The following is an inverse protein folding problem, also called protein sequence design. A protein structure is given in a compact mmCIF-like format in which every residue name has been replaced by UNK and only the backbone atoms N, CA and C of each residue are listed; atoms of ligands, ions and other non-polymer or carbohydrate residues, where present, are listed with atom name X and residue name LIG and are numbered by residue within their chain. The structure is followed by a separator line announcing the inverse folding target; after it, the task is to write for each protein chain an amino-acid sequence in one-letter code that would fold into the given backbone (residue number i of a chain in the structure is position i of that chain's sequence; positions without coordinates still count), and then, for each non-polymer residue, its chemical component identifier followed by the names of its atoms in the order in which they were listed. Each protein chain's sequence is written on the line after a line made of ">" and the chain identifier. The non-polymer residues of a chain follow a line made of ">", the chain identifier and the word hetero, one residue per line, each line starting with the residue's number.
data_IF_420489304718
#
_entry.id   IF_420489304718
#
_cell.length_a   1.000
_cell.length_b   1.000
_cell.length_c   1.000
_cell.angle_alpha   90.00
_cell.angle_beta   90.00
_cell.angle_gamma   90.00
#
_symmetry.space_group_name_H-M   'P 1'
#
loop_
_entity.id
_entity.type
_entity.pdbx_description
1 polymer ?
#
# COMPACT_ATOMS: atom_id res chain seq x y z
N UNK A 1 24.28 7.43 -16.79
CA UNK A 1 24.07 8.37 -18.02
C UNK A 1 24.52 8.13 -18.97
N UNK A 2 24.42 7.17 -20.19
CA UNK A 2 25.07 6.77 -20.95
C UNK A 2 24.88 8.48 -22.16
N UNK A 3 25.90 8.16 -23.08
CA UNK A 3 25.55 9.53 -24.06
C UNK A 3 24.61 9.15 -25.46
N UNK A 4 23.48 8.66 -25.18
CA UNK A 4 22.66 8.32 -25.89
C UNK A 4 21.57 9.27 -25.59
N UNK A 5 21.27 9.09 -24.31
CA UNK A 5 20.02 9.29 -23.47
C UNK A 5 19.72 11.00 -23.40
N UNK A 6 19.02 11.08 -24.05
CA UNK A 6 18.42 13.15 -24.03
C UNK A 6 18.50 13.23 -22.68
N UNK A 7 18.84 14.31 -22.18
CA UNK A 7 18.09 14.95 -20.78
C UNK A 7 16.55 14.71 -20.16
N UNK A 8 16.18 15.04 -21.04
CA UNK A 8 14.57 14.06 -21.19
C UNK A 8 14.06 12.82 -20.62
N UNK A 9 14.96 12.09 -21.18
CA UNK A 9 14.65 10.62 -21.22
C UNK A 9 15.42 10.48 -19.74
N UNK A 10 16.73 10.84 -19.50
CA UNK A 10 17.29 10.89 -18.03
C UNK A 10 16.16 11.70 -16.64
N UNK A 11 15.55 12.71 -17.18
CA UNK A 11 14.97 13.15 -16.28
C UNK A 11 13.14 12.28 -15.89
N UNK A 12 12.84 11.52 -16.84
CA UNK A 12 11.95 11.13 -17.05
C UNK A 12 12.42 9.65 -16.33
N UNK A 13 13.35 8.82 -16.36
CA UNK A 13 13.50 7.86 -15.52
C UNK A 13 13.89 8.39 -14.41
N UNK A 14 14.31 9.22 -14.07
CA UNK A 14 14.49 9.69 -12.51
C UNK A 14 13.28 10.25 -11.67
N UNK A 15 12.09 10.62 -12.97
CA UNK A 15 10.90 10.95 -12.37
C UNK A 15 10.15 9.65 -11.77
N UNK A 16 10.11 8.92 -12.69
CA UNK A 16 9.00 7.72 -12.43
C UNK A 16 10.15 6.83 -11.42
N UNK A 17 11.36 6.36 -10.80
CA UNK A 17 11.57 6.39 -10.25
C UNK A 17 11.31 6.91 -8.40
N UNK A 18 11.58 8.10 -8.69
CA UNK A 18 11.01 8.95 -7.52
C UNK A 18 9.70 8.79 -6.99
N UNK A 19 8.70 8.82 -7.86
CA UNK A 19 7.08 8.91 -7.90
C UNK A 19 6.85 7.38 -7.47
N UNK A 20 8.07 6.18 -7.48
CA UNK A 20 7.65 4.66 -7.24
C UNK A 20 8.20 4.11 -5.99
N UNK A 21 9.58 4.89 -5.61
CA UNK A 21 10.07 4.83 -4.69
C UNK A 21 9.92 5.19 -3.58
N UNK A 22 9.90 4.64 -1.77
CA UNK A 22 10.30 5.39 -0.92
C UNK A 22 11.39 5.98 -0.28
N UNK A 23 12.48 5.40 -0.82
CA UNK A 23 13.84 6.06 -0.61
C UNK A 23 14.15 5.88 -1.93
N UNK A 24 14.64 7.43 -2.58
CA UNK A 24 15.29 7.83 -3.61
C UNK A 24 16.82 8.34 -2.95
N UNK A 25 17.70 6.85 -3.63
CA UNK A 25 19.00 7.35 -3.33
C UNK A 25 19.12 7.86 -4.75
N UNK A 26 19.96 9.34 -4.57
CA UNK A 26 20.37 10.39 -5.73
C UNK A 26 22.03 9.79 -5.95
N UNK A 27 22.44 8.97 -6.64
CA UNK A 27 24.09 8.97 -6.65
C UNK A 27 24.49 10.01 -7.50
N UNK A 28 25.43 10.93 -6.99
CA UNK A 28 26.27 12.15 -7.69
C UNK A 28 27.69 11.50 -7.26
N UNK A 29 28.63 12.32 -8.22
CA UNK A 29 29.82 12.10 -8.18
C UNK A 29 30.42 13.20 -7.62
N UNK A 30 31.08 12.93 -7.07
CA UNK A 30 32.19 14.17 -6.23
C UNK A 30 31.88 15.41 -5.16
N UNK A 31 30.57 15.82 -5.66
CA UNK A 31 30.08 16.99 -5.16
C UNK A 31 28.45 17.49 -5.57
N UNK A 32 27.73 17.75 -4.81
CA UNK A 32 26.58 18.66 -5.01
C UNK A 32 26.74 20.04 -5.94
N UNK A 33 26.22 19.97 -7.55
CA UNK A 33 26.24 21.12 -8.40
C UNK A 33 25.25 21.56 -7.99
N UNK A 34 24.94 22.42 -8.63
CA UNK A 34 23.73 23.42 -9.02
C UNK A 34 22.55 22.54 -9.74
N UNK A 35 23.34 22.38 -11.06
CA UNK A 35 23.29 21.02 -12.39
C UNK A 35 22.09 20.09 -11.93
N UNK A 36 22.92 19.41 -10.83
CA UNK A 36 22.39 18.16 -10.00
C UNK A 36 21.11 18.69 -8.96
N UNK A 37 20.84 19.71 -8.58
CA UNK A 37 19.75 20.48 -8.06
C UNK A 37 18.84 20.96 -8.73
N UNK A 38 18.94 21.20 -10.10
CA UNK A 38 18.16 21.77 -11.47
C UNK A 38 17.49 20.43 -11.90
N UNK A 39 17.74 18.92 -11.98
CA UNK A 39 17.14 18.09 -12.32
C UNK A 39 16.28 17.51 -10.92
N UNK A 40 15.88 18.39 -10.21
CA UNK A 40 14.88 17.95 -8.86
C UNK A 40 13.50 19.33 -9.05
N UNK A 41 14.03 20.22 -10.43
CA UNK A 41 12.83 21.20 -10.79
C UNK A 41 11.33 19.99 -11.04
N UNK A 42 11.77 18.83 -11.58
CA UNK A 42 10.52 18.46 -12.08
C UNK A 42 9.67 18.44 -10.81
N UNK A 43 9.90 18.06 -10.04
CA UNK A 43 9.35 17.55 -8.48
C UNK A 43 8.80 18.30 -8.07
N UNK A 44 9.53 19.77 -8.35
CA UNK A 44 8.73 20.85 -7.63
C UNK A 44 7.37 21.45 -7.80
N UNK A 45 7.38 21.39 -9.60
CA UNK A 45 5.79 22.09 -9.75
C UNK A 45 4.90 20.78 -9.72
N UNK A 46 5.58 19.03 -10.02
CA UNK A 46 4.34 18.14 -9.02
C UNK A 46 4.11 18.08 -7.96
N UNK A 47 5.27 18.84 -6.98
CA UNK A 47 4.83 18.64 -5.49
C UNK A 47 3.56 19.21 -5.08
N UNK A 48 4.12 20.76 -5.59
CA UNK A 48 3.27 21.77 -5.23
C UNK A 48 1.73 21.29 -5.74
N UNK A 49 1.68 20.99 -7.19
CA UNK A 49 0.08 20.46 -7.27
C UNK A 49 -0.44 18.97 -6.57
N UNK A 50 0.56 18.58 -6.00
CA UNK A 50 -0.05 17.39 -4.85
C UNK A 50 -0.24 17.54 -3.67
N UNK A 51 0.51 18.62 -3.35
CA UNK A 51 -0.05 19.69 -2.22
C UNK A 51 -1.41 20.70 -2.00
N UNK A 52 -1.86 21.07 -3.46
CA UNK A 52 -2.67 22.16 -3.86
C UNK A 52 -4.26 20.73 -3.37
N UNK A 53 -4.61 20.75 -1.73
CA UNK A 53 -5.33 20.10 -1.39
C UNK A 53 -5.32 18.22 -0.20
N UNK A 54 -4.00 18.62 -0.17
CA UNK A 54 -3.68 17.99 0.89
C UNK A 54 -1.76 18.67 2.01
N UNK A 55 -2.71 18.08 3.48
CA UNK A 55 -1.19 18.59 3.90
C UNK A 55 -0.06 17.91 4.10
N UNK A 56 -0.60 15.80 3.44
CA UNK A 56 0.80 15.09 3.17
C UNK A 56 2.05 15.70 1.97
N UNK A 57 3.01 15.63 2.77
CA UNK A 57 3.80 15.65 1.51
C UNK A 57 3.99 14.78 0.49
N UNK A 58 4.15 14.84 -1.00
CA UNK A 58 4.60 13.89 -2.12
C UNK A 58 5.13 12.75 -2.21
N UNK A 59 6.70 12.67 -1.68
CA UNK A 59 7.75 12.40 -1.55
C UNK A 59 7.97 11.99 0.11
N UNK A 60 8.81 10.46 0.36
CA UNK A 60 9.18 10.21 1.80
C UNK A 60 11.22 10.41 1.96
N UNK A 61 11.35 9.88 1.25
CA UNK A 61 13.08 10.18 1.84
C UNK A 61 13.87 10.31 0.25
N UNK A 62 14.26 11.24 0.33
CA UNK A 62 15.39 11.97 -0.82
C UNK A 62 16.77 11.70 0.08
N UNK A 63 17.77 10.43 -0.54
CA UNK A 63 19.27 10.76 0.35
C UNK A 63 20.01 11.01 -1.07
N UNK A 64 21.00 12.15 -0.79
CA UNK A 64 22.02 12.26 -1.35
C UNK A 64 23.53 11.37 -1.58
N UNK A 65 23.61 10.84 -2.27
CA UNK A 65 24.72 9.70 -2.07
C UNK A 65 26.32 9.90 -2.82
N UNK A 66 26.83 11.03 -2.33
CA UNK A 66 28.06 12.05 -2.70
C UNK A 66 29.08 10.69 -3.03
N UNK A 67 29.57 10.21 -4.01
CA UNK A 67 30.48 9.34 -4.47
C UNK A 67 31.85 9.94 -4.49
N UNK A 68 33.30 9.09 -4.13
CA UNK A 68 34.41 9.68 -4.45
C UNK A 68 34.80 11.13 -3.63
N UNK A 69 34.50 11.54 -2.44
CA UNK A 69 33.75 12.41 -1.41
C UNK A 69 35.86 12.71 -1.71
N UNK A 70 36.14 13.81 -1.90
CA UNK A 70 37.72 14.06 -1.58
C UNK A 70 37.96 15.09 -0.91
N UNK A 71 37.29 15.78 0.05
CA UNK A 71 37.80 17.05 0.93
C UNK A 71 37.17 16.65 2.41
N UNK A 72 37.47 15.25 2.78
CA UNK A 72 36.85 15.01 4.15
C UNK A 72 37.51 15.72 5.39
N UNK A 73 38.82 16.85 5.31
CA UNK A 73 39.21 17.82 5.84
C UNK A 73 37.61 19.00 6.21
N UNK A 74 37.05 18.94 5.20
CA UNK A 74 36.13 20.36 5.37
C UNK A 74 34.45 19.34 5.99
N UNK A 75 34.60 18.45 5.45
CA UNK A 75 33.08 17.52 6.06
C UNK A 75 33.90 15.88 5.47
N UNK A 76 33.35 15.50 6.90
CA UNK A 76 33.78 13.81 7.30
C UNK A 76 33.34 12.96 6.21
N UNK A 77 33.75 12.01 6.15
CA UNK A 77 32.67 10.76 5.34
C UNK A 77 31.96 10.59 6.70
N UNK A 78 30.73 9.66 5.36
CA UNK A 78 29.39 9.29 6.10
C UNK A 78 28.25 10.54 5.99
N UNK A 79 27.39 10.16 7.00
CA UNK A 79 26.15 10.60 6.90
C UNK A 79 25.95 12.10 8.15
N UNK A 80 26.86 12.55 8.66
CA UNK A 80 27.24 13.80 9.61
C UNK A 80 27.56 14.85 8.88
N UNK A 81 29.16 14.57 8.24
CA UNK A 81 29.68 15.60 6.84
C UNK A 81 28.86 15.93 6.02
N UNK A 82 27.79 14.47 6.03
CA UNK A 82 26.81 14.93 4.29
C UNK A 82 25.96 15.59 4.86
N UNK A 83 25.31 15.26 6.42
CA UNK A 83 24.14 16.58 6.73
C UNK A 83 24.80 18.07 6.60
N UNK A 84 26.05 18.18 7.38
CA UNK A 84 26.60 19.56 7.66
C UNK A 84 26.74 19.71 5.43
N UNK A 85 27.06 19.45 4.93
CA UNK A 85 27.19 19.99 3.29
C UNK A 85 26.08 19.79 3.09
N UNK A 86 24.82 19.13 3.07
CA UNK A 86 23.85 19.42 2.41
C UNK A 86 23.36 20.61 3.27
N UNK A 87 23.15 20.64 4.42
CA UNK A 87 22.62 21.93 4.93
C UNK A 87 23.18 23.23 4.06
N UNK A 88 24.43 23.38 4.17
CA UNK A 88 25.41 24.39 3.70
C UNK A 88 24.58 24.81 2.15
N UNK A 89 24.51 23.88 1.11
CA UNK A 89 23.87 23.75 -0.21
C UNK A 89 22.69 23.96 -0.33
N UNK A 90 21.83 23.64 0.75
CA UNK A 90 20.28 23.81 0.39
C UNK A 90 20.27 25.47 1.27
N UNK A 91 20.81 25.98 1.71
CA UNK A 91 20.80 27.12 2.23
C UNK A 91 20.28 28.48 1.43
N UNK A 92 19.22 29.22 1.47
CA UNK A 92 18.93 30.11 0.87
C UNK A 92 19.73 31.47 0.68
N UNK A 93 20.68 31.81 0.41
CA UNK A 93 21.22 33.14 0.27
C UNK A 93 20.44 34.07 -0.77
N UNK A 94 20.81 35.36 -0.51
CA UNK A 94 20.18 36.31 -1.15
C UNK A 94 20.55 36.38 -2.72
N UNK A 95 21.82 36.46 -2.40
CA UNK A 95 22.23 36.20 -4.16
C UNK A 95 22.16 35.42 -5.04
N UNK A 96 21.53 34.05 -4.77
CA UNK A 96 21.25 33.49 -5.60
C UNK A 96 19.90 33.90 -6.40
N UNK A 97 19.81 33.28 -8.07
CA UNK A 97 19.05 33.81 -8.82
C UNK A 97 17.23 32.71 -8.11
N UNK A 98 15.80 34.00 -8.65
CA UNK A 98 15.03 33.57 -8.09
C UNK A 98 14.79 32.18 -8.15
N UNK A 99 14.83 31.39 -9.26
CA UNK A 99 14.43 30.30 -9.56
C UNK A 99 15.57 29.00 -8.95
N UNK A 100 16.47 29.36 -8.52
CA UNK A 100 17.45 28.43 -7.49
C UNK A 100 17.23 28.20 -6.33
N UNK A 101 16.76 29.80 -5.99
CA UNK A 101 16.21 29.67 -4.92
C UNK A 101 14.38 29.16 -4.26
N UNK A 102 13.32 29.22 -5.44
CA UNK A 102 12.37 28.29 -5.68
C UNK A 102 12.44 26.66 -5.74
N UNK A 103 13.79 26.33 -6.87
CA UNK A 103 14.58 24.70 -6.46
C UNK A 103 14.31 24.28 -4.75
N UNK A 104 15.49 24.98 -3.76
CA UNK A 104 15.48 24.44 -2.99
C UNK A 104 14.81 24.85 -1.74
N UNK A 105 13.51 25.44 -1.97
CA UNK A 105 12.22 25.80 -0.95
C UNK A 105 11.22 24.60 -1.25
N UNK A 106 11.24 23.66 -2.61
CA UNK A 106 10.31 23.12 -3.02
C UNK A 106 10.98 21.38 -2.62
N UNK A 107 12.38 21.71 -3.12
CA UNK A 107 13.19 20.56 -2.44
C UNK A 107 12.64 19.92 -1.12
N UNK A 108 12.78 20.85 -0.14
CA UNK A 108 12.44 21.52 1.11
C UNK A 108 10.82 20.88 1.80
N UNK A 109 10.12 21.31 0.56
CA UNK A 109 8.95 20.97 0.94
C UNK A 109 8.22 20.00 0.91
N UNK A 110 8.93 18.90 -0.88
CA UNK A 110 8.37 17.93 -1.14
C UNK A 110 8.71 16.78 -0.78
N UNK A 111 9.48 17.27 -0.19
CA UNK A 111 10.29 15.55 0.80
C UNK A 111 10.58 15.39 2.52
N UNK A 112 9.40 14.42 3.25
CA UNK A 112 9.34 14.58 4.10
C UNK A 112 10.76 14.03 5.10
N UNK A 113 11.82 13.50 4.44
CA UNK A 113 13.26 13.49 4.81
C UNK A 113 13.96 13.31 3.67
N UNK A 114 15.18 14.77 3.91
CA UNK A 114 16.14 14.62 3.37
C UNK A 114 17.39 14.05 3.87
N UNK A 115 18.28 13.13 3.48
CA UNK A 115 19.65 13.02 4.23
C UNK A 115 20.86 13.13 3.10
N UNK A 116 21.96 12.89 3.46
CA UNK A 116 23.22 12.52 2.64
C UNK A 116 23.92 12.32 3.28
N UNK A 117 24.65 11.68 2.55
CA UNK A 117 26.28 10.62 2.91
C UNK A 117 27.27 10.74 1.75
N UNK A 118 28.28 11.06 2.76
CA UNK A 118 29.75 11.00 1.83
C UNK A 118 30.87 10.00 2.23
N UNK A 119 30.52 9.53 0.97
CA UNK A 119 31.46 7.89 0.71
C UNK A 119 32.68 8.04 -0.09
N UNK A 120 33.77 7.77 0.41
CA UNK A 120 35.15 7.85 -0.02
C UNK A 120 35.29 7.52 -1.33
N UNK A 121 36.19 7.59 -1.80
CA UNK A 121 37.01 7.04 -3.35
C UNK A 121 37.23 5.31 -2.99
N UNK A 122 36.61 4.67 -4.11
CA UNK A 122 36.75 3.09 -3.50
C UNK A 122 38.13 2.73 -3.80
N UNK A 123 38.92 3.24 -4.55
CA UNK A 123 40.18 2.96 -5.00
C UNK A 123 40.37 3.10 -6.33
N UNK A 124 42.01 2.83 -6.63
CA UNK A 124 42.15 3.06 -8.19
C UNK A 124 42.00 1.59 -8.63
N UNK A 125 42.21 0.92 -8.28
CA UNK A 125 42.13 -0.67 -8.78
C UNK A 125 40.74 -0.90 -9.23
N UNK A 126 39.63 -0.35 -8.42
CA UNK A 126 37.98 -0.48 -8.88
C UNK A 126 37.66 0.26 -9.58
N UNK A 127 38.67 2.02 -9.89
CA UNK A 127 37.58 2.86 -10.45
C UNK A 127 38.50 2.48 -11.92
N UNK A 128 39.81 2.42 -12.15
CA UNK A 128 40.26 1.79 -13.50
C UNK A 128 40.02 0.22 -14.07
N UNK A 129 40.09 -0.51 -13.30
CA UNK A 129 40.49 -1.80 -14.07
C UNK A 129 38.73 -2.09 -14.42
N UNK A 130 38.94 -2.45 -15.79
CA UNK A 130 37.52 -2.44 -16.48
C UNK A 130 37.04 -4.07 -16.40
N UNK A 131 37.69 -4.76 -16.31
CA UNK A 131 37.54 -6.19 -15.39
C UNK A 131 37.56 -6.58 -14.13
N UNK A 132 36.74 -5.52 -13.28
CA UNK A 132 37.13 -5.59 -11.79
C UNK A 132 35.63 -6.31 -11.68
N UNK A 133 35.69 -7.73 -10.80
CA UNK A 133 34.48 -8.59 -10.01
C UNK A 133 34.55 -8.20 -9.30
N UNK A 134 34.52 -7.39 -8.25
CA UNK A 134 34.17 -6.81 -7.08
C UNK A 134 34.73 -7.79 -6.02
N UNK A 135 35.77 -8.01 -6.30
CA UNK A 135 36.74 -8.99 -4.73
C UNK A 135 36.91 -7.66 -3.91
N UNK A 136 36.71 -7.58 -2.51
CA UNK A 136 36.79 -7.28 -1.38
C UNK A 136 38.09 -6.95 -1.04
N UNK A 137 39.54 -7.74 -1.45
CA UNK A 137 40.85 -7.12 -1.08
C UNK A 137 41.20 -6.30 -2.35
N UNK A 138 40.47 -5.72 -3.05
CA UNK A 138 40.88 -4.26 -3.89
C UNK A 138 40.13 -3.30 -3.52
N UNK A 139 39.49 -3.43 -2.70
CA UNK A 139 38.57 -2.39 -2.66
C UNK A 139 39.20 -1.22 -1.29
N UNK A 140 39.61 -0.02 -1.24
CA UNK A 140 40.03 0.80 -0.48
C UNK A 140 39.39 0.05 1.22
N UNK A 141 39.80 -0.02 2.29
CA UNK A 141 39.34 -0.13 3.66
C UNK A 141 38.30 0.82 4.38
N UNK A 142 38.44 2.08 4.16
CA UNK A 142 38.15 3.17 4.37
C UNK A 142 36.70 3.17 3.19
N UNK A 143 36.36 2.98 2.43
CA UNK A 143 35.68 2.62 1.62
C UNK A 143 34.17 1.36 2.21
N UNK A 144 35.25 0.57 2.49
CA UNK A 144 34.26 -0.53 2.96
C UNK A 144 33.77 -0.41 4.32
N UNK A 145 34.44 0.17 5.24
CA UNK A 145 33.83 0.56 6.47
C UNK A 145 32.44 1.63 6.45
N UNK A 146 33.09 2.25 5.47
CA UNK A 146 31.61 3.36 5.50
C UNK A 146 30.48 2.94 4.86
N UNK A 147 30.78 1.76 3.98
CA UNK A 147 29.45 1.22 3.05
C UNK A 147 28.91 0.18 3.91
N UNK A 148 29.71 -0.38 4.94
CA UNK A 148 29.38 -1.23 6.01
C UNK A 148 28.31 -0.41 7.03
N UNK A 149 28.84 1.27 7.12
CA UNK A 149 27.40 2.21 7.75
C UNK A 149 26.17 2.68 7.04
N UNK A 150 26.86 2.78 5.73
CA UNK A 150 25.39 3.25 4.62
C UNK A 150 24.42 2.23 4.36
N UNK A 151 24.64 1.07 4.01
CA UNK A 151 23.61 -0.16 3.47
C UNK A 151 22.90 -0.24 5.27
N UNK A 152 23.54 -0.20 6.06
CA UNK A 152 22.40 -0.85 7.27
C UNK A 152 21.60 0.76 7.20
N UNK A 153 21.75 1.69 7.08
CA UNK A 153 21.22 3.20 7.43
C UNK A 153 20.20 3.00 6.41
N UNK A 154 19.98 2.47 5.20
CA UNK A 154 18.89 2.22 4.15
C UNK A 154 18.02 1.09 4.59
N UNK A 155 18.61 -0.09 4.94
CA UNK A 155 17.85 -1.30 5.01
C UNK A 155 17.93 -2.41 6.28
N UNK A 156 18.13 -1.41 6.93
CA UNK A 156 18.09 -2.05 8.39
C UNK A 156 16.53 -2.10 8.16
N UNK A 157 15.90 -3.14 9.32
CA UNK A 157 14.69 -3.61 9.36
C UNK A 157 13.76 -2.63 10.51
N UNK A 158 14.74 -1.63 10.93
CA UNK A 158 13.98 -0.63 11.36
C UNK A 158 13.67 0.39 10.87
N UNK A 159 14.29 0.61 9.88
CA UNK A 159 15.03 1.61 8.79
C UNK A 159 13.89 1.59 7.62
N UNK A 160 13.51 0.49 7.20
CA UNK A 160 12.64 0.39 5.96
C UNK A 160 11.34 1.58 6.16
N UNK A 161 11.20 2.05 5.11
CA UNK A 161 10.24 3.51 4.66
C UNK A 161 8.94 2.61 4.05
N UNK A 162 8.05 2.20 4.22
CA UNK A 162 6.58 1.56 3.32
C UNK A 162 6.60 2.85 2.87
N UNK A 163 6.38 2.60 1.47
CA UNK A 163 5.71 3.24 0.33
C UNK A 163 4.57 3.93 1.06
N UNK A 164 4.39 5.45 0.47
CA UNK A 164 2.90 6.36 1.18
C UNK A 164 2.64 6.74 0.09
N UNK A 165 1.78 6.98 -0.35
CA UNK A 165 0.73 8.17 -1.17
C UNK A 165 0.09 8.68 -0.43
N UNK A 166 0.04 9.85 -0.77
CA UNK A 166 -1.30 10.73 0.03
C UNK A 166 -1.03 10.40 1.38
N UNK A 167 -0.41 9.70 2.66
CA UNK A 167 -0.35 9.44 3.85
C UNK A 167 -0.73 8.15 3.91
N UNK A 168 -1.53 7.43 2.62
CA UNK A 168 -1.70 5.84 2.75
C UNK A 168 -0.84 4.84 2.12
N UNK A 169 -0.28 3.66 2.75
CA UNK A 169 0.15 2.72 2.76
C UNK A 169 -0.31 1.76 1.76
N UNK A 170 0.89 1.69 0.64
CA UNK A 170 0.48 1.00 -0.47
C UNK A 170 1.18 -0.47 -0.60
N UNK A 171 0.07 -1.49 -1.16
CA UNK A 171 0.67 -3.14 -0.82
C UNK A 171 1.22 -2.86 -2.47
N UNK A 172 1.83 -4.22 -2.50
CA UNK A 172 2.66 -4.52 -3.99
C UNK A 172 1.88 -4.18 -4.72
N UNK A 173 0.84 -4.91 -4.66
CA UNK A 173 -0.18 -4.94 -5.83
C UNK A 173 -0.77 -3.68 -6.31
N UNK A 174 -1.27 -2.86 -5.84
CA UNK A 174 -1.37 -1.72 -5.36
C UNK A 174 -0.24 -0.85 -5.91
N UNK A 175 0.86 -1.06 -5.84
CA UNK A 175 2.11 -0.23 -6.46
C UNK A 175 2.40 -0.91 -8.33
N UNK A 176 2.08 -1.96 -8.45
CA UNK A 176 1.68 -2.49 -9.96
C UNK A 176 0.75 -1.44 -11.07
N UNK A 177 -0.20 -1.20 -10.29
CA UNK A 177 -1.29 -0.33 -10.77
C UNK A 177 -0.40 0.91 -10.71
N UNK A 178 0.17 1.75 -10.33
CA UNK A 178 0.94 2.95 -9.90
C UNK A 178 1.65 2.79 -11.55
N UNK A 179 3.19 1.93 -11.26
CA UNK A 179 3.97 1.96 -12.12
C UNK A 179 3.23 1.86 -13.87
N UNK A 180 1.78 0.78 -13.51
CA UNK A 180 1.77 0.86 -15.36
C UNK A 180 0.60 2.11 -15.60
N UNK A 181 0.13 3.00 -14.97
CA UNK A 181 -0.21 4.27 -15.00
C UNK A 181 0.33 5.04 -15.85
N UNK A 182 1.65 5.18 -14.92
CA UNK A 182 2.43 5.88 -14.83
C UNK A 182 3.53 5.93 -16.01
N UNK A 183 4.14 4.56 -16.37
CA UNK A 183 4.28 3.93 -17.45
C UNK A 183 3.43 4.92 -18.95
N UNK A 184 2.00 4.98 -19.01
CA UNK A 184 1.14 5.28 -19.72
C UNK A 184 1.10 6.35 -20.06
N UNK A 185 1.46 7.29 -19.30
CA UNK A 185 1.48 9.12 -19.29
C UNK A 185 2.86 8.97 -20.19
N UNK A 186 4.12 8.35 -19.89
CA UNK A 186 5.33 8.55 -20.22
C UNK A 186 5.44 7.81 -21.39
N UNK A 187 5.30 6.90 -22.11
CA UNK A 187 5.10 6.68 -23.49
C UNK A 187 4.63 7.70 -24.28
N UNK A 188 4.37 9.08 -24.28
CA UNK A 188 4.59 9.70 -25.35
C UNK A 188 5.57 10.68 -25.45
N UNK A 189 5.82 10.92 -26.97
CA UNK A 189 6.96 11.58 -27.26
C UNK A 189 7.46 12.66 -26.41
N UNK A 190 6.58 13.56 -25.55
CA UNK A 190 6.66 14.85 -24.12
C UNK A 190 7.33 13.81 -23.05
N UNK A 191 7.60 15.01 -22.42
CA UNK A 191 7.61 14.96 -20.97
C UNK A 191 6.11 15.26 -20.71
N UNK A 192 5.48 14.76 -20.01
CA UNK A 192 4.08 14.74 -19.41
C UNK A 192 4.29 16.11 -18.36
N UNK A 193 3.11 17.04 -18.54
CA UNK A 193 2.66 17.84 -17.67
C UNK A 193 2.69 17.33 -16.11
N UNK A 194 3.20 17.99 -14.98
CA UNK A 194 2.99 17.77 -14.04
C UNK A 194 1.31 17.26 -13.51
N UNK A 195 0.31 18.44 -14.19
CA UNK A 195 -1.03 17.86 -14.12
C UNK A 195 -1.75 16.56 -13.90
N UNK A 196 -1.12 16.20 -15.46
CA UNK A 196 -1.34 15.23 -16.04
C UNK A 196 -1.31 13.91 -15.13
N UNK A 197 0.30 13.90 -14.33
CA UNK A 197 0.52 12.58 -13.62
C UNK A 197 0.03 12.61 -12.56
N UNK A 198 -0.58 13.78 -12.12
CA UNK A 198 -1.30 13.52 -10.68
C UNK A 198 -2.61 13.78 -11.21
N UNK A 199 -2.94 13.53 -12.10
CA UNK A 199 -4.53 13.16 -12.63
C UNK A 199 -4.75 11.54 -12.64
N UNK A 200 -3.34 10.97 -13.38
CA UNK A 200 -2.92 9.70 -13.15
C UNK A 200 -3.12 9.33 -11.95
N UNK A 201 -2.55 9.70 -11.06
CA UNK A 201 -2.16 9.00 -9.96
C UNK A 201 -3.99 9.17 -9.29
N UNK A 202 -4.72 9.98 -8.92
CA UNK A 202 -5.91 10.21 -8.46
C UNK A 202 -6.97 8.70 -9.08
N UNK A 203 -6.54 9.22 -10.46
CA UNK A 203 -6.98 7.87 -11.18
C UNK A 203 -6.74 6.73 -10.64
N UNK A 204 -5.97 5.97 -10.55
CA UNK A 204 -4.94 4.86 -9.91
C UNK A 204 -5.81 4.57 -8.31
N UNK A 205 -6.07 5.75 -7.94
CA UNK A 205 -5.97 5.64 -6.20
C UNK A 205 -7.87 5.31 -6.09
N UNK A 206 -8.47 6.30 -7.07
CA UNK A 206 -9.89 5.85 -7.52
C UNK A 206 -10.35 4.68 -7.67
N UNK A 207 -9.99 4.30 -8.93
CA UNK A 207 -10.27 2.71 -9.20
C UNK A 207 -9.89 1.41 -8.12
N UNK A 208 -8.87 1.86 -7.57
CA UNK A 208 -8.16 0.95 -6.54
C UNK A 208 -9.07 1.07 -5.27
N UNK A 209 -10.01 1.87 -4.70
CA UNK A 209 -10.69 1.95 -4.25
C UNK A 209 -11.98 1.68 -4.52
N UNK A 210 -12.44 1.88 -5.92
CA UNK A 210 -13.64 1.24 -6.44
C UNK A 210 -14.09 -0.80 -6.69
N UNK A 211 -12.24 -1.09 -7.32
CA UNK A 211 -12.51 -2.21 -6.53
C UNK A 211 -12.34 -3.14 -5.33
N UNK A 212 -12.07 -2.38 -4.47
CA UNK A 212 -12.27 -2.73 -2.87
C UNK A 212 -13.12 -2.91 -2.01
N UNK A 213 -14.42 -1.62 -2.96
CA UNK A 213 -15.58 -1.83 -2.20
C UNK A 213 -16.24 -2.21 -3.09
N UNK A 214 -15.92 -2.95 -4.15
CA UNK A 214 -16.68 -4.07 -5.39
C UNK A 214 -16.37 -4.98 -4.41
N UNK A 215 -15.18 -5.40 -4.28
CA UNK A 215 -14.87 -7.10 -3.09
C UNK A 215 -15.66 -7.33 -2.07
N UNK A 216 -15.60 -5.40 -0.98
CA UNK A 216 -16.50 -5.92 0.01
C UNK A 216 -17.78 -6.25 0.20
N UNK A 217 -18.70 -5.43 -1.11
CA UNK A 217 -19.71 -5.48 -1.17
C UNK A 217 -20.16 -6.98 -1.84
N UNK A 218 -19.18 -7.65 -2.74
CA UNK A 218 -19.67 -8.81 -3.15
C UNK A 218 -19.66 -9.85 -2.29
N UNK A 219 -18.17 -9.94 -1.09
CA UNK A 219 -18.15 -10.74 0.17
C UNK A 219 -19.44 -10.57 0.81
N UNK A 220 -19.84 -9.24 1.44
CA UNK A 220 -21.59 -9.32 2.25
C UNK A 220 -22.56 -9.83 1.67
N UNK A 221 -22.79 -9.77 0.30
CA UNK A 221 -23.77 -10.25 -0.66
C UNK A 221 -23.56 -12.04 -0.86
N UNK A 222 -22.62 -12.15 -1.27
CA UNK A 222 -22.61 -14.05 -0.84
C UNK A 222 -22.64 -14.46 0.44
N UNK A 223 -22.34 -13.69 1.43
CA UNK A 223 -22.79 -14.09 2.79
C UNK A 223 -24.28 -14.17 3.01
N UNK A 224 -25.01 -12.96 2.78
CA UNK A 224 -26.43 -13.48 2.93
C UNK A 224 -27.13 -14.27 1.82
N UNK A 225 -26.67 -14.52 0.80
CA UNK A 225 -27.11 -15.43 -0.35
C UNK A 225 -26.59 -16.90 -0.19
N UNK A 226 -26.32 -17.16 1.12
CA UNK A 226 -26.18 -18.71 1.14
C UNK A 226 -27.30 -19.22 1.86
N UNK A 227 -28.04 -18.39 2.41
CA UNK A 227 -29.94 -18.93 3.08
C UNK A 227 -30.56 -18.40 1.99
N UNK A 228 -31.73 -18.83 1.75
CA UNK A 228 -32.45 -18.16 0.52
C UNK A 228 -33.70 -17.01 1.39
N UNK A 229 -33.11 -15.93 0.82
CA UNK A 229 -33.83 -14.91 1.17
C UNK A 229 -35.23 -14.70 0.45
N UNK A 230 -36.03 -13.97 0.89
CA UNK A 230 -37.19 -13.59 0.12
C UNK A 230 -37.03 -12.32 -0.92
N UNK A 231 -37.25 -12.33 -1.82
CA UNK A 231 -36.94 -11.39 -2.86
C UNK A 231 -37.41 -9.88 -2.94
N UNK A 232 -37.96 -9.51 -1.80
CA UNK A 232 -38.38 -8.27 -1.64
C UNK A 232 -37.13 -7.82 -0.24
N UNK A 233 -36.99 -8.57 0.57
CA UNK A 233 -36.36 -8.69 1.53
C UNK A 233 -34.53 -8.61 1.37
N UNK A 234 -34.65 -9.28 0.12
CA UNK A 234 -32.84 -9.10 -0.70
C UNK A 234 -32.53 -8.12 -1.34
N UNK A 235 -33.75 -7.14 -1.93
CA UNK A 235 -33.68 -5.92 -2.28
C UNK A 235 -33.17 -4.61 -1.27
N UNK A 236 -34.09 -5.21 -0.11
CA UNK A 236 -33.36 -4.16 1.08
C UNK A 236 -32.08 -4.41 1.39
N UNK A 237 -31.84 -5.56 1.57
CA UNK A 237 -30.55 -5.45 2.04
C UNK A 237 -29.39 -5.29 0.97
N UNK A 238 -29.59 -5.75 -0.31
CA UNK A 238 -28.91 -4.93 -1.45
C UNK A 238 -28.76 -3.03 -1.16
N UNK A 239 -29.85 -2.77 -1.32
CA UNK A 239 -29.94 -1.07 -1.01
C UNK A 239 -29.43 -0.94 0.36
N UNK A 240 -29.08 -1.21 1.66
CA UNK A 240 -28.16 -1.10 2.76
C UNK A 240 -27.00 -1.45 2.48
N UNK A 241 -26.60 -2.55 1.46
CA UNK A 241 -25.15 -2.98 1.56
C UNK A 241 -24.33 -1.98 0.53
N UNK A 242 -25.08 -1.47 -0.27
CA UNK A 242 -24.87 -0.50 -1.19
C UNK A 242 -24.60 0.88 -0.81
N UNK A 243 -25.75 1.21 -0.19
CA UNK A 243 -25.41 2.20 0.75
C UNK A 243 -24.12 2.42 1.63
N UNK A 244 -24.23 1.20 2.35
CA UNK A 244 -22.72 1.57 3.25
C UNK A 244 -21.24 1.14 2.77
N UNK A 245 -21.37 0.15 1.67
CA UNK A 245 -19.97 0.61 0.63
C UNK A 245 -20.22 1.82 -0.06
N UNK A 246 -20.69 2.60 -0.40
CA UNK A 246 -20.99 3.67 -1.11
C UNK A 246 -20.31 4.81 0.19
N UNK A 247 -20.75 4.98 1.44
CA UNK A 247 -20.03 5.37 2.96
C UNK A 247 -18.92 4.93 2.53
N UNK A 248 -18.49 3.59 2.66
CA UNK A 248 -16.96 3.33 3.19
C UNK A 248 -16.06 3.75 2.25
N UNK A 249 -16.68 3.69 0.77
CA UNK A 249 -15.91 4.53 -0.55
C UNK A 249 -15.33 5.83 -0.03
N UNK A 250 -16.71 6.31 0.17
CA UNK A 250 -16.15 8.26 0.57
C UNK A 250 -15.47 8.50 1.86
N UNK A 251 -15.28 7.32 2.76
CA UNK A 251 -14.68 8.04 3.91
C UNK A 251 -13.23 7.63 3.59
N UNK A 252 -12.69 6.99 2.18
CA UNK A 252 -11.19 7.19 2.07
C UNK A 252 -10.64 8.12 0.98
N UNK A 253 -9.37 8.83 1.64
CA UNK A 253 -8.76 9.70 1.12
C UNK A 253 -8.46 9.27 -0.47
N UNK A 254 -9.01 10.28 -1.22
CA UNK A 254 -8.53 10.01 -2.70
C UNK A 254 -8.48 11.20 -3.07
N UNK A 255 -7.65 11.46 -4.29
CA UNK A 255 -6.99 12.26 -4.97
C UNK A 255 -7.69 12.89 -6.07
N UNK A 256 -7.38 14.20 -6.16
CA UNK A 256 -8.40 14.82 -7.88
C UNK A 256 -9.34 15.75 -6.97
N UNK A 257 -10.08 15.35 -5.62
CA UNK A 257 -10.67 16.29 -4.77
C UNK A 257 -12.50 15.71 -5.20
N UNK A 258 -13.65 15.99 -4.29
CA UNK A 258 -14.17 15.69 -4.50
C UNK A 258 -15.66 15.69 -5.92
N UNK A 259 -15.02 16.59 -6.62
CA UNK A 259 -15.93 16.34 -8.45
C UNK A 259 -15.12 15.13 -9.01
N UNK A 260 -14.33 15.03 -9.17
CA UNK A 260 -13.37 13.93 -9.90
C UNK A 260 -13.57 12.60 -9.36
N UNK A 261 -13.66 12.78 -8.01
CA UNK A 261 -14.17 11.15 -7.22
C UNK A 261 -15.89 10.75 -7.59
N UNK A 262 -16.67 11.79 -7.71
CA UNK A 262 -18.01 11.89 -7.95
C UNK A 262 -18.55 10.64 -8.90
N UNK A 263 -17.49 10.79 -10.35
CA UNK A 263 -17.46 10.06 -11.56
C UNK A 263 -17.47 8.71 -11.23
N UNK A 264 -16.44 8.26 -10.24
CA UNK A 264 -15.92 6.59 -9.82
C UNK A 264 -17.47 6.59 -8.96
N UNK A 265 -17.88 6.84 -8.28
CA UNK A 265 -18.97 6.96 -6.76
C UNK A 265 -20.16 6.50 -8.00
N UNK A 266 -20.27 7.44 -9.15
CA UNK A 266 -22.11 6.99 -10.01
C UNK A 266 -21.10 5.90 -10.85
N UNK A 267 -19.97 5.59 -11.11
CA UNK A 267 -19.65 4.78 -11.52
C UNK A 267 -19.88 3.21 -10.83
N UNK A 268 -19.52 3.31 -9.40
CA UNK A 268 -19.70 2.35 -8.76
C UNK A 268 -20.77 1.87 -8.32
N UNK A 269 -21.99 2.87 -8.16
CA UNK A 269 -23.04 3.19 -7.39
C UNK A 269 -24.14 2.14 -9.10
N UNK A 270 -23.53 2.18 -9.93
CA UNK A 270 -24.10 2.03 -11.60
C UNK A 270 -24.01 0.09 -11.79
N UNK A 271 -22.52 0.02 -11.36
CA UNK A 271 -22.18 -1.59 -11.01
C UNK A 271 -22.62 -2.10 -10.12
N UNK A 272 -22.69 -1.76 -8.78
CA UNK A 272 -23.39 -2.24 -7.55
C UNK A 272 -25.06 -2.98 -8.00
N UNK A 273 -25.72 -1.77 -8.76
CA UNK A 273 -26.93 -2.06 -9.06
C UNK A 273 -27.26 -3.13 -10.53
N UNK A 274 -26.00 -2.92 -11.36
CA UNK A 274 -26.25 -3.94 -12.10
C UNK A 274 -26.14 -5.51 -11.57
N UNK A 275 -25.01 -5.65 -10.43
CA UNK A 275 -25.07 -6.75 -9.74
C UNK A 275 -25.93 -7.30 -8.84
N UNK A 276 -27.20 -6.80 -8.52
CA UNK A 276 -28.26 -7.32 -8.08
C UNK A 276 -29.14 -8.46 -8.87
N UNK A 277 -29.03 -8.22 -10.06
CA UNK A 277 -29.52 -9.22 -11.13
C UNK A 277 -28.70 -10.90 -10.96
N UNK A 278 -27.55 -10.92 -10.43
CA UNK A 278 -26.92 -11.72 -10.12
C UNK A 278 -27.19 -12.20 -8.96
N UNK A 279 -27.31 -11.84 -8.26
CA UNK A 279 -27.81 -12.31 -6.44
C UNK A 279 -28.98 -12.82 -6.51
N UNK A 280 -29.97 -12.13 -7.37
CA UNK A 280 -31.68 -12.58 -7.24
C UNK A 280 -31.51 -13.70 -7.89
N UNK A 281 -30.82 -14.00 -8.69
CA UNK A 281 -30.72 -15.38 -9.72
C UNK A 281 -30.01 -16.95 -9.02
N UNK A 282 -28.54 -16.29 -8.17
CA UNK A 282 -27.90 -17.07 -6.88
C UNK A 282 -29.11 -17.45 -6.16
N UNK A 283 -29.63 -16.41 -5.60
CA UNK A 283 -30.55 -16.64 -4.44
C UNK A 283 -31.61 -17.23 -4.55
N UNK A 284 -31.97 -17.09 -5.64
CA UNK A 284 -33.47 -18.33 -6.26
C UNK A 284 -33.05 -19.63 -6.78
N UNK A 285 -31.50 -19.84 -7.39
CA UNK A 285 -30.80 -21.13 -7.09
C UNK A 285 -30.83 -21.64 -5.91
N UNK A 286 -31.18 -21.26 -4.39
CA UNK A 286 -30.80 -21.78 -3.29
C UNK A 286 -31.94 -21.99 -3.07
N UNK A 287 -33.17 -21.36 -3.26
CA UNK A 287 -34.64 -21.47 -3.22
C UNK A 287 -34.86 -23.24 -3.85
N UNK A 288 -34.13 -23.44 -4.55
CA UNK A 288 -34.37 -24.93 -4.69
C UNK A 288 -33.82 -25.99 -4.08
N UNK A 289 -32.49 -25.44 -2.83
CA UNK A 289 -32.27 -26.23 -1.79
C UNK A 289 -33.04 -26.44 -0.65
N UNK A 290 -34.24 -25.44 -0.30
CA UNK A 290 -35.43 -25.51 0.30
C UNK A 290 -36.06 -26.62 0.51
N UNK A 291 -36.27 -26.82 -1.30
CA UNK A 291 -37.73 -27.53 -1.86
C UNK A 291 -37.46 -28.76 -1.82
N UNK A 292 -35.87 -28.98 -1.31
CA UNK A 292 -35.66 -30.91 -0.58
C UNK A 292 -36.01 -30.86 0.55
N UNK A 293 -36.12 -30.15 1.43
CA UNK A 293 -36.47 -30.44 2.91
C UNK A 293 -37.99 -29.78 3.12
N UNK A 294 -38.29 -31.59 3.93
CA UNK A 294 -39.62 -31.70 4.40
C UNK A 294 -40.49 -30.17 5.00
N UNK A 295 -41.56 -30.19 4.71
CA UNK A 295 -42.30 -28.77 5.45
C UNK A 295 -42.18 -28.92 6.99
N UNK A 296 -41.83 -29.65 7.56
CA UNK A 296 -41.65 -29.71 9.46
C UNK A 296 -40.43 -29.18 9.42
N UNK A 297 -39.23 -29.35 8.79
CA UNK A 297 -38.39 -28.32 8.94
C UNK A 297 -38.00 -26.96 8.85
N UNK A 298 -38.92 -26.46 7.76
CA UNK A 298 -39.61 -25.20 7.64
C UNK A 298 -40.26 -24.58 8.47
N UNK A 299 -41.00 -25.03 9.25
CA UNK A 299 -42.08 -24.81 10.72
C UNK A 299 -40.91 -24.34 11.93
N UNK A 300 -40.22 -25.14 11.65
CA UNK A 300 -39.01 -25.05 13.14
C UNK A 300 -37.85 -23.34 12.54
N UNK A 301 -37.59 -23.65 11.67
CA UNK A 301 -36.51 -22.26 11.42
C UNK A 301 -37.56 -20.83 11.32
N UNK A 302 -39.10 -20.80 11.07
CA UNK A 302 -39.54 -20.25 11.28
C UNK A 302 -40.64 -19.33 12.31
N UNK A 303 -40.09 -19.97 13.42
CA UNK A 303 -40.65 -19.92 15.00
C UNK A 303 -38.92 -19.15 15.42
N UNK A 304 -38.01 -19.40 14.93
CA UNK A 304 -36.70 -18.74 15.58
C UNK A 304 -36.38 -17.50 15.28
N UNK A 305 -37.62 -16.49 14.91
CA UNK A 305 -37.20 -15.09 14.93
C UNK A 305 -36.89 -14.78 16.40
N UNK A 306 -35.74 -14.36 16.31
CA UNK A 306 -34.48 -13.63 17.45
C UNK A 306 -33.48 -13.96 17.32
N UNK A 307 -32.60 -13.32 16.57
CA UNK A 307 -31.16 -13.59 16.14
C UNK A 307 -30.87 -11.80 16.57
N UNK A 308 -30.97 -11.90 17.85
CA UNK A 308 -29.94 -11.07 18.64
C UNK A 308 -28.77 -10.78 18.29
N UNK A 309 -28.04 -9.84 18.00
CA UNK A 309 -26.43 -9.62 17.73
C UNK A 309 -25.64 -9.91 18.53
N UNK A 310 -25.35 -11.36 18.47
CA UNK A 310 -24.24 -12.00 19.31
C UNK A 310 -23.53 -13.08 18.93
N UNK A 311 -23.20 -13.91 17.98
CA UNK A 311 -22.27 -14.78 17.30
C UNK A 311 -22.31 -14.68 15.97
N UNK A 312 -20.82 -13.75 15.66
CA UNK A 312 -20.23 -14.38 14.37
C UNK A 312 -18.62 -14.33 14.97
N UNK A 313 -18.87 -15.81 16.32
CA UNK A 313 -17.50 -16.48 16.64
C UNK A 313 -17.54 -17.75 16.63
N UNK A 314 -17.54 -18.41 15.49
CA UNK A 314 -17.00 -19.80 15.73
C UNK A 314 -18.41 -20.92 14.70
N UNK A 315 -18.57 -20.51 13.38
CA UNK A 315 -18.75 -21.86 12.47
C UNK A 315 -17.85 -22.00 11.68
N UNK A 316 -16.74 -22.75 11.87
CA UNK A 316 -16.24 -23.70 10.64
C UNK A 316 -15.54 -24.55 11.67
N UNK A 317 -16.37 -25.77 10.96
CA UNK A 317 -15.79 -27.21 11.82
C UNK A 317 -17.06 -27.93 10.85
N UNK A 318 -16.83 -28.92 9.80
CA UNK A 318 -17.49 -30.20 10.15
C UNK A 318 -18.95 -30.73 9.73
N UNK A 319 -19.78 -30.52 8.48
CA UNK A 319 -20.49 -31.47 8.21
C UNK A 319 -20.47 -33.25 8.65
N UNK A 320 -21.05 -33.53 9.48
CA UNK A 320 -21.11 -34.87 9.39
C UNK A 320 -22.78 -35.45 9.53
N UNK A 321 -23.05 -36.30 8.34
CA UNK A 321 -24.44 -36.63 8.64
C UNK A 321 -24.01 -38.07 9.47
N UNK A 322 -24.98 -38.07 10.68
CA UNK A 322 -25.73 -39.67 10.73
C UNK A 322 -26.89 -39.43 11.71
N UNK A 323 -27.88 -40.30 11.27
CA UNK A 323 -29.38 -40.70 11.99
C UNK A 323 -29.08 -41.05 13.56
N UNK A 324 -30.17 -40.57 14.19
CA UNK A 324 -30.47 -41.04 15.57
C UNK A 324 -31.69 -40.50 16.26
N UNK A 325 -32.88 -41.27 16.00
CA UNK A 325 -33.74 -40.92 17.36
C UNK A 325 -34.80 -40.21 17.61
N UNK A 326 -35.82 -40.33 17.24
CA UNK A 326 -37.21 -39.62 17.76
C UNK A 326 -37.42 -39.84 19.90
N UNK A 327 -37.06 -39.19 20.67
CA UNK A 327 -38.05 -38.91 21.85
C UNK A 327 -38.58 -37.45 22.07
N UNK A 328 -39.63 -37.77 21.60
CA UNK A 328 -40.75 -36.59 22.07
C UNK A 328 -41.28 -37.12 23.77
N UNK A 329 -40.41 -35.71 24.27
CA UNK A 329 -40.75 -35.33 26.09
C UNK A 329 -41.36 -34.17 26.07
N UNK A 330 -42.72 -33.98 26.34
CA UNK A 330 -43.12 -33.05 26.65
C UNK A 330 -43.21 -32.93 28.38
N UNK A 331 -42.37 -31.63 28.80
CA UNK A 331 -42.92 -31.11 30.39
C UNK A 331 -42.78 -29.88 30.48
N UNK A 332 -44.09 -29.35 30.72
CA UNK A 332 -44.87 -28.64 31.02
C UNK A 332 -44.05 -28.25 32.66
N UNK A 333 -44.05 -26.95 32.79
CA UNK A 333 -43.90 -26.24 34.23
C UNK A 333 -42.87 -25.98 35.25
N UNK A 334 -42.47 -24.65 35.65
CA UNK A 334 -42.93 -24.20 37.00
C UNK A 334 -41.22 -23.54 36.97
N UNK A 335 -41.14 -22.02 36.65
CA UNK A 335 -39.88 -21.22 37.65
C UNK A 335 -39.70 -21.14 38.74
N UNK A 336 -38.38 -20.82 38.62
CA UNK A 336 -37.90 -19.88 40.19
C UNK A 336 -36.48 -19.27 39.96
N UNK A 337 -36.15 -18.01 39.40
CA UNK A 337 -34.63 -17.28 40.46
C UNK A 337 -33.81 -18.22 40.87
N UNK A 338 -32.16 -17.58 40.50
CA UNK A 338 -31.44 -16.85 41.50
C UNK A 338 -30.41 -18.41 41.71
N UNK A 339 -28.97 -18.63 41.53
CA UNK A 339 -28.02 -17.08 42.42
C UNK A 339 -26.63 -17.47 41.29
N UNK A 340 -25.93 -16.60 41.22
CA UNK A 340 -24.62 -16.53 40.50
C UNK A 340 -23.39 -16.86 41.21
N UNK A 341 -22.07 -17.22 40.44
CA UNK A 341 -21.21 -16.97 40.75
C UNK A 341 -20.27 -18.97 41.41
N UNK A 342 -19.57 -18.49 40.52
CA UNK A 342 -18.49 -19.85 39.75
C UNK A 342 -17.51 -20.87 40.67
N UNK A 343 -17.54 -21.91 40.11
CA UNK A 343 -16.32 -22.97 40.90
C UNK A 343 -15.18 -22.99 39.41
N UNK A 344 -14.31 -23.05 39.95
CA UNK A 344 -12.83 -22.79 39.01
C UNK A 344 -12.78 -24.47 39.15
N UNK A 345 -11.69 -25.02 38.16
CA UNK A 345 -10.89 -25.82 38.27
C UNK A 345 -10.68 -26.72 37.06
N UNK A 346 -10.34 -26.69 36.38
CA UNK A 346 -9.10 -28.03 35.45
C UNK A 346 -9.45 -29.04 34.89
N UNK A 347 -9.32 -28.74 33.25
CA UNK A 347 -8.60 -30.06 33.16
C UNK A 347 -7.92 -29.81 31.52
N UNK A 348 -6.87 -29.13 30.55
CA UNK A 348 -5.47 -30.13 30.23
C UNK A 348 -6.08 -30.55 28.60
N UNK A 349 -4.96 -30.29 28.13
CA UNK A 349 -4.60 -31.36 26.55
C UNK A 349 -4.83 -30.03 25.97
N UNK A 350 -3.73 -29.59 25.14
CA UNK A 350 -3.55 -28.89 23.98
C UNK A 350 -1.97 -28.97 23.25
N UNK A 351 -1.54 -30.02 22.94
CA UNK A 351 -0.77 -30.65 21.63
C UNK A 351 -1.25 -30.02 20.36
N UNK A 352 -0.41 -29.30 19.92
CA UNK A 352 0.32 -29.23 18.94
C UNK A 352 0.54 -30.39 17.75
N UNK A 353 -0.04 -28.68 16.66
CA UNK A 353 0.42 -29.63 15.34
C UNK A 353 0.46 -28.79 14.39
N UNK A 354 1.52 -28.39 14.79
CA UNK A 354 2.48 -27.77 13.57
C UNK A 354 2.26 -28.85 12.35
N UNK A 355 2.28 -28.52 10.87
CA UNK A 355 2.90 -29.01 9.73
C UNK A 355 1.72 -28.70 8.29
N UNK A 356 1.92 -27.88 7.50
CA UNK A 356 2.42 -27.94 6.54
C UNK A 356 2.74 -26.23 5.34
N UNK A 357 3.74 -25.67 5.60
CA UNK A 357 4.54 -24.82 4.77
C UNK A 357 5.21 -25.76 3.85
N UNK A 358 4.99 -26.60 2.79
CA UNK A 358 6.07 -26.87 1.68
C UNK A 358 7.64 -25.33 1.61
N UNK A 359 8.69 -25.90 2.08
CA UNK A 359 9.98 -25.87 0.93
C UNK A 359 10.06 -25.23 -0.61
N UNK A 360 10.33 -24.16 0.18
CA UNK A 360 11.36 -23.48 -1.42
C UNK A 360 12.30 -23.07 -0.87
N UNK A 361 13.34 -24.26 -1.20
CA UNK A 361 14.82 -24.28 -0.90
C UNK A 361 15.71 -23.55 -1.75
N UNK A 362 15.78 -22.09 -2.01
CA UNK A 362 17.19 -21.60 -2.66
C UNK A 362 18.46 -21.85 -1.69
N UNK A 363 19.18 -22.64 -2.49
CA UNK A 363 20.71 -22.99 -2.84
C UNK A 363 21.92 -21.80 -2.47
N UNK A 364 22.35 -21.07 -1.50
CA UNK A 364 23.11 -20.26 -1.19
C UNK A 364 24.67 -21.05 -1.44
N UNK A 365 25.19 -21.38 -2.65
CA UNK A 365 26.86 -21.62 -2.71
C UNK A 365 27.67 -20.90 -2.42
N UNK A 366 28.74 -21.16 -1.82
CA UNK A 366 29.97 -21.32 -0.70
C UNK A 366 30.71 -20.17 -1.99
#
# INVERSE_FOLDING_TARGET
>A
FDSQSTVKECATIFALSTMISSVQVYNIAQNIQEDDLQHLQFFTEYGRLAMEGNEAKPFQHLHFLVRDWQNPYEYEYGEKGGKMLLQNRLENQNYHHKEHRQIREAIRSCFERIGCFLLPYPGKHVATNQKFEGHFADIDEDFKEHVKHFVPLLLSPQNLVVKEIQGKKITGEELVGYFKAYIEIYKGDKIPEPVTVLEATAKVNNLAAVDKAKKMYAVKMEAVCQQYVEPDALTDIHHRMKNTTIEDFNSVIKMGGSKFSKAYEEQLRTDLDGRLRYYTKLNASNQGLLSKWSPTILKVLRVGGSITEATVAGIGASTALAEAGVVIGAGLGASAAAVAAPIVVGAAGGAGCYMLLKKVSVRFMT
#
